data_IF_291404957890
#
_entry.id   IF_291404957890
#
_cell.length_a   1.000
_cell.length_b   1.000
_cell.length_c   1.000
_cell.angle_alpha   90.00
_cell.angle_beta   90.00
_cell.angle_gamma   90.00
#
_symmetry.space_group_name_H-M   'P 1'
#
loop_
_entity.id
_entity.type
_entity.pdbx_description
1 polymer ?
#
# COMPACT_ATOMS: atom_id res chain seq x y z
N UNK A 1 16.97 -0.79 18.98
CA UNK A 1 16.16 -0.90 17.41
C UNK A 1 16.71 -2.14 16.51
N UNK A 2 15.27 -2.94 16.21
CA UNK A 2 15.79 -3.98 15.04
C UNK A 2 16.96 -3.60 13.68
N UNK A 3 17.89 -3.85 13.30
CA UNK A 3 18.72 -3.84 12.16
C UNK A 3 17.80 -3.77 11.09
N UNK A 4 17.59 -2.68 10.67
CA UNK A 4 17.01 -2.32 8.77
C UNK A 4 18.17 -2.42 8.19
N UNK A 5 17.80 -3.11 6.61
CA UNK A 5 18.62 -3.16 5.64
C UNK A 5 18.77 -1.26 5.51
N UNK A 6 20.07 -1.06 5.72
CA UNK A 6 20.85 0.28 5.58
C UNK A 6 21.43 0.55 3.87
N UNK A 7 21.24 1.49 3.27
CA UNK A 7 21.96 2.22 2.63
C UNK A 7 23.08 3.09 3.14
N UNK A 8 24.42 3.28 2.44
CA UNK A 8 24.90 4.27 2.82
C UNK A 8 24.66 5.76 2.68
N UNK A 9 24.99 6.32 3.61
CA UNK A 9 24.14 8.24 4.00
C UNK A 9 24.27 8.72 2.30
N UNK A 10 25.86 8.56 1.73
CA UNK A 10 26.08 8.98 0.19
C UNK A 10 25.07 8.32 -0.70
N UNK A 11 24.77 7.38 -0.32
CA UNK A 11 23.47 6.42 -1.12
C UNK A 11 22.53 6.86 -1.06
N UNK A 12 21.90 7.31 0.04
CA UNK A 12 20.80 8.18 0.72
C UNK A 12 20.46 9.28 -0.03
N UNK A 13 22.01 10.42 0.51
CA UNK A 13 21.13 11.36 -0.13
C UNK A 13 21.14 11.43 -2.13
N UNK A 14 22.11 10.54 -2.74
CA UNK A 14 21.97 10.16 -4.06
C UNK A 14 20.61 9.85 -4.75
N UNK A 15 19.77 9.02 -3.63
CA UNK A 15 18.52 8.75 -3.81
C UNK A 15 17.10 10.02 -3.61
N UNK A 16 17.81 10.74 -2.29
CA UNK A 16 16.94 12.01 -2.71
C UNK A 16 17.23 13.03 -3.73
N UNK A 17 18.04 12.74 -4.13
CA UNK A 17 18.67 14.04 -5.08
C UNK A 17 17.77 13.41 -6.24
N UNK A 18 17.73 12.41 -6.72
CA UNK A 18 17.03 12.03 -8.06
C UNK A 18 15.88 11.96 -7.90
N UNK A 19 15.16 11.80 -6.58
CA UNK A 19 13.61 12.22 -6.66
C UNK A 19 13.59 13.72 -7.01
N UNK A 20 14.63 14.30 -6.05
CA UNK A 20 14.14 15.94 -6.44
C UNK A 20 14.27 16.25 -7.98
N UNK A 21 15.30 15.57 -8.76
CA UNK A 21 15.25 16.08 -10.02
C UNK A 21 13.83 15.87 -10.58
N UNK A 22 13.20 14.34 -10.48
CA UNK A 22 12.11 13.70 -11.12
C UNK A 22 10.91 14.63 -10.63
N UNK A 23 10.83 14.79 -9.60
CA UNK A 23 10.00 16.16 -9.21
C UNK A 23 9.86 17.19 -9.72
N UNK A 24 11.13 17.98 -10.35
CA UNK A 24 10.92 19.11 -10.58
C UNK A 24 11.10 19.37 -12.23
N UNK A 25 10.61 17.73 -12.59
CA UNK A 25 10.17 17.48 -14.41
C UNK A 25 8.60 17.50 -14.52
N UNK A 26 7.77 17.22 -12.91
CA UNK A 26 6.67 17.23 -13.14
C UNK A 26 5.81 18.45 -12.99
N UNK A 27 5.92 18.59 -14.64
CA UNK A 27 5.56 19.81 -14.98
C UNK A 27 3.95 20.06 -15.73
N UNK A 28 3.38 21.51 -16.42
CA UNK A 28 2.25 21.89 -17.07
C UNK A 28 2.36 20.81 -18.02
N UNK A 29 2.35 19.79 -18.04
CA UNK A 29 2.26 18.84 -19.91
C UNK A 29 2.29 17.16 -19.79
N UNK A 30 2.61 16.95 -18.66
CA UNK A 30 2.25 15.60 -17.62
C UNK A 30 0.71 15.01 -17.74
N UNK A 31 0.58 13.44 -18.23
CA UNK A 31 -0.39 13.48 -17.89
C UNK A 31 -1.01 13.15 -16.23
N UNK A 32 -0.14 13.36 -15.28
CA UNK A 32 -0.01 13.94 -14.13
C UNK A 32 -0.86 15.25 -13.83
N UNK A 33 -0.83 16.47 -14.46
CA UNK A 33 -1.12 17.71 -14.64
C UNK A 33 -3.23 17.30 -15.08
N UNK A 34 -3.32 16.77 -15.40
CA UNK A 34 -4.62 16.24 -16.27
C UNK A 34 -5.59 16.02 -14.97
N UNK A 35 -5.06 15.44 -13.81
CA UNK A 35 -5.44 14.81 -12.26
C UNK A 35 -4.96 15.58 -10.95
N UNK A 36 -3.92 16.74 -11.36
CA UNK A 36 -3.54 17.43 -10.41
C UNK A 36 -4.07 18.27 -9.90
N UNK A 37 -5.67 18.99 -9.45
CA UNK A 37 -6.06 19.88 -9.28
C UNK A 37 -6.27 19.16 -7.50
N UNK A 38 -6.71 20.89 -6.74
CA UNK A 38 -6.64 20.38 -5.55
C UNK A 38 -7.92 19.87 -4.94
N UNK A 39 -8.07 18.85 -4.42
CA UNK A 39 -9.40 18.68 -4.30
C UNK A 39 -9.40 18.01 -2.55
N UNK A 40 -9.94 18.49 -2.01
CA UNK A 40 -10.33 17.90 -0.41
C UNK A 40 -10.97 16.39 -1.04
N UNK A 41 -10.55 15.50 -0.22
CA UNK A 41 -10.91 13.85 -0.66
C UNK A 41 -10.98 12.85 0.93
N UNK A 42 -11.75 12.19 1.12
CA UNK A 42 -12.04 11.16 2.29
C UNK A 42 -11.16 10.18 1.56
N UNK A 43 -10.25 10.01 3.14
CA UNK A 43 -9.32 8.89 2.42
C UNK A 43 -9.44 7.77 3.56
N UNK A 44 -10.49 7.74 4.35
CA UNK A 44 -10.61 6.71 5.11
C UNK A 44 -11.87 6.22 5.60
N UNK A 45 -13.12 6.18 4.62
CA UNK A 45 -13.99 5.92 4.35
C UNK A 45 -14.40 4.58 4.56
N UNK A 46 -14.52 4.23 5.76
CA UNK A 46 -14.95 2.76 5.92
C UNK A 46 -16.40 2.73 6.99
N UNK A 47 -16.51 1.88 7.22
CA UNK A 47 -18.41 1.76 7.93
C UNK A 47 -18.24 2.52 8.80
N UNK A 48 -17.58 3.07 9.81
CA UNK A 48 -17.53 3.53 10.85
C UNK A 48 -17.53 5.13 10.75
N UNK A 49 -17.12 4.97 9.45
CA UNK A 49 -16.97 6.72 9.53
C UNK A 49 -18.74 7.34 8.54
N UNK A 50 -19.49 6.37 8.02
CA UNK A 50 -20.85 6.16 7.39
C UNK A 50 -21.98 6.09 8.58
N UNK A 51 -22.71 7.15 8.34
CA UNK A 51 -23.76 7.00 9.02
C UNK A 51 -25.26 6.98 7.68
N UNK A 52 -26.01 6.26 8.03
CA UNK A 52 -27.02 6.00 7.21
C UNK A 52 -28.38 5.58 7.79
N UNK A 53 -29.87 5.99 7.29
CA UNK A 53 -30.74 6.63 7.89
C UNK A 53 -31.26 5.35 8.03
N UNK A 54 -31.99 5.23 9.58
CA UNK A 54 -32.89 4.68 10.54
C UNK A 54 -34.15 3.91 9.30
N UNK A 55 -34.95 4.94 8.78
CA UNK A 55 -35.85 4.71 7.75
C UNK A 55 -35.62 3.66 6.67
N UNK A 56 -34.28 4.35 5.89
CA UNK A 56 -33.84 3.70 4.89
C UNK A 56 -32.01 3.57 4.43
N UNK A 57 -31.58 2.68 4.97
CA UNK A 57 -30.44 2.09 4.95
C UNK A 57 -29.37 2.33 3.72
N UNK A 58 -29.92 2.69 2.95
CA UNK A 58 -29.92 3.08 1.66
C UNK A 58 -28.92 4.52 1.47
N UNK A 59 -29.86 5.48 2.50
CA UNK A 59 -29.91 6.67 2.43
C UNK A 59 -28.39 6.90 3.62
N UNK A 60 -27.23 7.54 2.50
CA UNK A 60 -26.09 8.12 3.70
C UNK A 60 -26.45 9.42 4.20
N UNK A 61 -26.21 9.67 5.06
CA UNK A 61 -26.94 10.95 6.04
C UNK A 61 -25.66 11.71 6.26
N UNK A 62 -24.88 10.96 7.10
CA UNK A 62 -23.63 11.96 7.45
C UNK A 62 -22.18 11.46 7.15
N UNK A 63 -21.37 11.96 6.87
CA UNK A 63 -19.74 11.48 6.75
C UNK A 63 -19.05 12.01 8.09
N UNK A 64 -18.58 11.55 8.64
CA UNK A 64 -17.64 12.35 9.52
C UNK A 64 -16.37 11.87 9.67
N UNK A 65 -15.36 12.28 10.88
CA UNK A 65 -13.69 12.17 10.87
C UNK A 65 -13.27 13.00 9.45
N UNK A 66 -13.52 13.98 9.55
CA UNK A 66 -12.90 14.89 8.54
C UNK A 66 -11.63 15.64 9.34
N UNK A 67 -11.39 15.38 10.30
CA UNK A 67 -10.57 16.42 10.88
C UNK A 67 -9.12 16.48 10.68
N UNK A 68 -8.38 15.42 10.06
CA UNK A 68 -7.04 15.03 9.45
C UNK A 68 -7.06 14.59 7.96
N UNK A 69 -8.36 15.27 7.46
CA UNK A 69 -8.38 15.55 5.58
C UNK A 69 -7.13 16.90 5.49
N UNK A 70 -6.77 17.05 4.18
CA UNK A 70 -6.11 17.79 3.90
C UNK A 70 -6.29 18.34 2.54
N UNK A 71 -6.03 19.62 1.56
CA UNK A 71 -6.36 19.60 0.44
C UNK A 71 -5.35 19.44 -0.72
N UNK A 72 -4.94 18.59 -1.23
CA UNK A 72 -3.79 17.75 -1.49
C UNK A 72 -4.22 17.71 -3.78
N UNK A 73 -3.11 16.93 -4.64
CA UNK A 73 -3.62 17.16 -5.65
C UNK A 73 -4.23 15.95 -5.52
N UNK A 74 -5.40 15.95 -7.02
CA UNK A 74 -6.03 14.33 -6.44
C UNK A 74 -5.45 13.39 -7.35
N UNK A 75 -4.57 13.23 -7.97
CA UNK A 75 -3.47 11.83 -8.18
C UNK A 75 -3.13 11.32 -6.96
N UNK A 76 -2.36 12.14 -5.77
CA UNK A 76 -1.97 12.14 -4.82
C UNK A 76 -2.77 10.82 -3.71
N UNK A 77 -4.41 11.47 -4.04
CA UNK A 77 -5.46 10.93 -2.84
C UNK A 77 -6.58 10.17 -3.73
N UNK A 78 -6.58 9.79 -4.53
CA UNK A 78 -7.77 9.31 -5.92
C UNK A 78 -7.54 7.84 -5.30
N UNK A 79 -8.78 6.86 -4.47
CA UNK A 79 -8.64 5.63 -4.17
C UNK A 79 -10.06 5.48 -3.48
N UNK A 80 -10.44 4.38 -3.66
CA UNK A 80 -11.55 3.53 -3.98
C UNK A 80 -11.79 3.69 -1.91
N UNK A 81 -13.01 3.86 -1.75
CA UNK A 81 -12.78 4.20 -0.24
C UNK A 81 -13.15 2.74 0.50
N UNK A 82 -12.59 2.98 1.80
CA UNK A 82 -12.39 1.69 2.32
C UNK A 82 -13.17 0.62 3.04
N UNK A 83 -14.72 0.31 2.46
CA UNK A 83 -15.98 -0.10 2.61
C UNK A 83 -15.83 -1.06 1.22
N UNK A 84 -15.50 -0.91 0.57
CA UNK A 84 -15.36 -1.38 -0.84
C UNK A 84 -13.47 -2.13 -0.97
N UNK A 85 -13.56 -3.67 -0.31
CA UNK A 85 -12.59 -4.27 0.04
C UNK A 85 -12.39 -5.16 -1.29
N UNK A 86 -11.11 -4.42 -1.91
CA UNK A 86 -10.81 -5.13 -2.73
C UNK A 86 -9.83 -5.54 -3.12
N UNK A 87 -10.40 -6.78 -3.92
CA UNK A 87 -9.30 -7.99 -4.19
C UNK A 87 -7.74 -7.52 -4.65
N UNK A 88 -6.39 -7.83 -4.34
CA UNK A 88 -5.85 -7.63 -4.76
C UNK A 88 -5.86 -8.07 -6.38
N UNK A 89 -6.64 -8.67 -7.49
CA UNK A 89 -6.17 -9.16 -8.24
C UNK A 89 -7.47 -7.91 -8.94
N UNK A 90 -7.80 -6.76 -8.66
CA UNK A 90 -8.95 -6.18 -8.95
C UNK A 90 -8.20 -5.21 -9.94
N UNK A 91 -8.40 -5.16 -11.67
CA UNK A 91 -7.93 -4.24 -12.72
C UNK A 91 -9.23 -3.60 -12.50
N UNK A 92 -8.59 -2.48 -13.04
CA UNK A 92 -9.61 -1.16 -13.63
C UNK A 92 -10.27 -1.53 -14.83
N UNK A 93 -11.09 -1.01 -15.45
CA UNK A 93 -11.82 -1.35 -17.15
C UNK A 93 -11.95 -2.83 -17.51
N UNK A 94 -11.66 -3.63 -16.50
CA UNK A 94 -11.91 -5.20 -16.44
C UNK A 94 -13.65 -5.32 -17.00
N UNK A 95 -14.00 -6.74 -17.19
CA UNK A 95 -14.99 -7.47 -17.64
C UNK A 95 -16.16 -7.28 -16.03
N UNK A 96 -17.55 -7.01 -15.71
CA UNK A 96 -17.99 -7.83 -14.67
C UNK A 96 -17.96 -8.75 -14.31
N UNK A 97 -17.20 -9.05 -13.10
CA UNK A 97 -16.93 -10.22 -12.40
C UNK A 97 -17.77 -11.62 -12.59
N UNK A 98 -17.72 -12.10 -12.59
CA UNK A 98 -18.53 -13.37 -12.49
C UNK A 98 -18.55 -14.52 -11.47
N UNK A 99 -19.07 -15.55 -11.28
CA UNK A 99 -18.81 -16.69 -10.51
C UNK A 99 -17.31 -17.27 -11.30
N UNK A 100 -16.68 -18.00 -10.21
CA UNK A 100 -15.37 -18.71 -10.88
C UNK A 100 -16.03 -20.15 -11.71
N UNK A 101 -15.33 -20.47 -12.54
CA UNK A 101 -15.61 -21.36 -13.38
C UNK A 101 -16.10 -22.55 -12.84
N UNK A 102 -15.21 -22.75 -11.61
CA UNK A 102 -15.22 -24.21 -11.08
C UNK A 102 -16.67 -24.18 -9.83
N UNK A 103 -16.98 -22.84 -9.71
CA UNK A 103 -18.62 -22.88 -8.62
C UNK A 103 -19.05 -23.91 -8.51
N UNK A 104 -19.60 -24.59 -9.74
CA UNK A 104 -20.80 -25.76 -9.44
C UNK A 104 -20.04 -26.86 -8.52
N UNK A 105 -18.58 -27.26 -8.66
CA UNK A 105 -18.12 -28.09 -8.02
C UNK A 105 -17.38 -27.91 -7.01
N UNK A 106 -17.41 -26.41 -6.35
CA UNK A 106 -16.86 -26.30 -5.08
C UNK A 106 -17.72 -26.60 -3.77
N UNK A 107 -17.68 -27.05 -2.33
CA UNK A 107 -18.36 -27.60 -1.79
C UNK A 107 -19.11 -26.08 -1.19
N UNK A 108 -20.03 -26.48 -0.13
CA UNK A 108 -21.39 -25.49 0.52
C UNK A 108 -20.22 -23.96 1.16
N UNK A 109 -19.12 -24.59 2.10
CA UNK A 109 -18.45 -23.37 2.32
C UNK A 109 -17.56 -22.78 1.59
N UNK A 110 -17.18 -22.94 0.58
CA UNK A 110 -16.49 -22.85 -0.85
C UNK A 110 -17.00 -21.77 -1.56
N UNK A 111 -18.38 -22.68 -1.37
CA UNK A 111 -19.83 -21.50 -2.30
C UNK A 111 -19.77 -19.93 -1.87
N UNK A 112 -19.76 -20.42 -0.67
CA UNK A 112 -19.93 -18.85 0.44
C UNK A 112 -19.35 -18.00 0.24
N UNK A 113 -17.98 -18.67 0.10
CA UNK A 113 -16.54 -17.33 0.20
C UNK A 113 -16.62 -16.68 -1.78
N UNK A 114 -16.78 -18.04 -2.58
CA UNK A 114 -16.98 -17.41 -3.86
C UNK A 114 -18.08 -16.20 -4.06
N UNK A 115 -18.96 -16.60 -3.74
CA UNK A 115 -20.57 -15.66 -3.78
C UNK A 115 -19.79 -14.26 -2.92
N UNK A 116 -19.22 -14.12 -1.96
CA UNK A 116 -18.39 -13.22 -0.99
C UNK A 116 -18.04 -12.46 -1.82
N UNK A 117 -16.64 -13.09 -2.22
CA UNK A 117 -15.69 -12.54 -3.10
C UNK A 117 -16.35 -12.05 -4.46
N UNK A 118 -17.23 -12.21 -4.98
CA UNK A 118 -18.17 -12.07 -6.53
C UNK A 118 -18.76 -10.51 -6.25
N UNK A 119 -19.42 -10.80 -4.73
CA UNK A 119 -20.03 -9.90 -4.63
C UNK A 119 -19.08 -8.52 -4.45
N UNK A 120 -18.19 -8.78 -3.59
CA UNK A 120 -17.30 -7.51 -3.05
C UNK A 120 -16.47 -6.81 -4.91
N UNK A 121 -16.30 -8.03 -5.34
CA UNK A 121 -15.71 -7.70 -6.49
C UNK A 121 -16.95 -6.82 -7.72
N UNK A 122 -18.26 -7.18 -7.75
CA UNK A 122 -19.00 -6.51 -8.28
C UNK A 122 -19.40 -5.20 -7.73
N UNK A 123 -18.88 -5.14 -6.30
CA UNK A 123 -19.58 -3.82 -5.64
C UNK A 123 -18.37 -2.75 -6.41
N UNK A 124 -17.10 -3.25 -6.25
CA UNK A 124 -15.94 -2.41 -6.43
C UNK A 124 -16.22 -1.85 -8.05
N UNK A 125 -16.21 -2.55 -9.17
CA UNK A 125 -16.73 -2.41 -10.73
C UNK A 125 -18.16 -1.48 -10.58
N UNK A 126 -18.91 -2.03 -9.84
CA UNK A 126 -20.17 -0.41 -10.12
C UNK A 126 -19.99 0.81 -9.21
N UNK A 127 -18.85 0.83 -8.09
CA UNK A 127 -17.93 2.07 -8.03
C UNK A 127 -16.98 2.87 -9.56
N UNK A 128 -16.33 1.89 -9.62
CA UNK A 128 -15.55 2.43 -10.67
C UNK A 128 -16.49 2.77 -11.93
N UNK A 129 -17.61 2.30 -12.36
CA UNK A 129 -18.15 2.81 -13.93
C UNK A 129 -19.27 3.92 -13.00
N UNK A 130 -19.67 4.47 -11.55
CA UNK A 130 -20.20 4.82 -11.46
C UNK A 130 -19.20 6.28 -11.15
N UNK A 131 -18.38 6.06 -10.72
CA UNK A 131 -16.80 6.93 -10.86
C UNK A 131 -16.42 7.19 -12.10
N UNK A 132 -16.50 7.14 -13.39
CA UNK A 132 -16.80 7.17 -14.81
C UNK A 132 -17.91 8.00 -15.01
N UNK A 133 -19.07 7.90 -14.77
CA UNK A 133 -19.63 8.62 -15.56
C UNK A 133 -20.11 9.59 -14.38
N UNK A 134 -19.86 9.90 -13.14
CA UNK A 134 -20.42 10.84 -12.23
C UNK A 134 -18.81 11.61 -11.61
N UNK A 135 -17.75 11.09 -11.40
CA UNK A 135 -16.55 11.81 -11.30
C UNK A 135 -15.90 10.95 -12.23
N UNK A 136 -15.61 12.09 -13.85
CA UNK A 136 -14.50 11.38 -14.30
C UNK A 136 -13.28 11.74 -14.44
N UNK A 137 -12.78 12.85 -13.53
CA UNK A 137 -11.40 13.52 -13.12
C UNK A 137 -10.84 12.12 -12.11
N UNK A 138 -11.43 11.90 -11.04
CA UNK A 138 -11.51 10.31 -10.17
C UNK A 138 -11.03 9.49 -10.83
N UNK A 139 -12.39 8.97 -11.74
CA UNK A 139 -11.83 7.95 -12.40
C UNK A 139 -10.39 8.28 -13.28
N UNK A 140 -10.04 9.24 -14.16
CA UNK A 140 -8.52 8.94 -14.44
C UNK A 140 -7.54 9.26 -13.56
N UNK A 141 -7.68 9.44 -12.54
CA UNK A 141 -6.75 9.29 -11.69
C UNK A 141 -6.84 7.99 -10.80
N UNK A 142 -7.50 7.13 -11.24
CA UNK A 142 -7.53 5.59 -10.72
C UNK A 142 -6.65 5.14 -11.58
N UNK A 143 -6.31 5.44 -12.83
CA UNK A 143 -5.27 4.85 -13.69
C UNK A 143 -3.67 5.29 -13.63
N UNK A 144 -4.12 6.33 -12.96
CA UNK A 144 -2.55 6.89 -12.45
C UNK A 144 -1.60 5.56 -11.81
N UNK A 145 -0.53 5.19 -12.44
CA UNK A 145 0.36 4.35 -11.59
C UNK A 145 0.73 4.69 -10.35
N UNK A 146 0.52 3.34 -9.41
CA UNK A 146 0.65 4.05 -7.90
C UNK A 146 2.50 4.64 -7.79
N UNK A 147 3.24 4.21 -8.44
CA UNK A 147 4.31 4.62 -7.94
C UNK A 147 4.53 5.95 -8.11
N UNK A 148 3.62 7.01 -8.88
CA UNK A 148 3.82 8.56 -9.10
C UNK A 148 3.26 9.01 -7.28
N UNK A 149 2.26 8.51 -7.04
CA UNK A 149 1.79 8.57 -5.35
C UNK A 149 2.81 8.09 -4.42
N UNK A 150 3.26 7.08 -5.02
CA UNK A 150 4.23 6.49 -3.53
C UNK A 150 5.38 7.37 -3.84
N UNK A 151 5.81 7.60 -5.01
CA UNK A 151 6.65 8.55 -4.71
C UNK A 151 6.81 9.86 -3.70
N UNK A 152 5.99 10.36 -3.43
CA UNK A 152 5.65 11.58 -2.77
C UNK A 152 5.39 10.68 -1.19
N UNK A 153 4.63 9.78 -0.82
CA UNK A 153 4.19 9.24 0.10
C UNK A 153 5.87 8.55 0.83
N UNK A 154 6.75 8.12 0.20
CA UNK A 154 8.20 7.51 0.28
C UNK A 154 9.28 8.78 0.41
N UNK A 155 9.11 9.78 -0.37
CA UNK A 155 9.86 11.16 0.07
C UNK A 155 9.86 11.06 1.73
N UNK A 156 8.53 11.45 1.60
CA UNK A 156 8.70 11.64 3.22
C UNK A 156 8.43 10.89 4.19
N UNK A 157 8.53 9.21 4.27
CA UNK A 157 8.77 8.22 4.72
C UNK A 157 10.29 8.08 5.15
N UNK A 158 11.39 8.60 3.86
CA UNK A 158 12.47 7.71 3.86
C UNK A 158 13.43 8.45 5.05
N UNK A 159 13.23 8.92 5.75
CA UNK A 159 13.90 8.77 7.38
C UNK A 159 13.44 7.92 8.22
N UNK A 160 12.33 7.56 8.28
CA UNK A 160 11.51 6.75 9.27
C UNK A 160 11.44 5.42 8.57
N UNK A 161 11.42 5.06 7.29
CA UNK A 161 11.43 3.79 6.74
C UNK A 161 12.30 3.21 5.75
N UNK A 162 13.59 4.35 5.30
CA UNK A 162 14.31 4.34 4.66
C UNK A 162 14.49 4.45 3.47
N UNK A 163 15.00 4.66 2.74
CA UNK A 163 15.30 5.23 0.80
C UNK A 163 15.14 4.08 0.05
N UNK A 164 14.94 2.62 0.54
CA UNK A 164 14.90 1.84 -0.32
C UNK A 164 13.33 1.39 -1.00
N UNK A 165 12.41 1.64 -0.51
CA UNK A 165 10.96 2.12 -1.34
C UNK A 165 10.98 2.69 -2.24
N UNK A 166 11.48 4.25 -1.83
CA UNK A 166 11.78 5.50 -2.86
C UNK A 166 12.51 5.16 -4.17
N UNK A 167 13.88 4.60 -4.04
CA UNK A 167 14.74 4.14 -4.67
C UNK A 167 13.79 3.22 -5.70
N UNK A 168 13.05 1.84 -5.09
CA UNK A 168 11.86 1.58 -6.22
C UNK A 168 11.12 1.61 -6.80
N UNK A 169 10.48 2.96 -6.55
CA UNK A 169 9.78 4.02 -7.01
C UNK A 169 10.46 5.10 -8.37
N UNK A 170 11.63 5.48 -8.16
CA UNK A 170 12.34 5.79 -8.85
C UNK A 170 12.62 4.85 -9.96
N UNK A 171 13.35 3.93 -9.93
CA UNK A 171 13.28 3.03 -11.28
C UNK A 171 12.40 2.44 -11.97
N UNK A 172 11.19 2.33 -11.27
CA UNK A 172 9.61 2.17 -11.97
C UNK A 172 9.65 3.49 -13.02
N UNK A 173 9.62 4.89 -12.20
CA UNK A 173 9.28 5.78 -12.97
C UNK A 173 10.46 6.05 -14.40
N UNK A 174 12.31 5.64 -14.00
CA UNK A 174 12.83 5.79 -15.03
C UNK A 174 12.11 4.36 -16.40
N UNK A 175 11.82 3.61 -15.98
CA UNK A 175 11.10 2.38 -16.94
C UNK A 175 9.79 2.88 -17.37
N UNK A 176 8.96 3.82 -17.19
CA UNK A 176 8.07 4.11 -17.69
C UNK A 176 7.55 5.75 -18.03
N UNK A 177 8.80 5.99 -18.14
CA UNK A 177 9.23 7.90 -18.08
C UNK A 177 8.47 8.38 -19.46
N UNK A 178 8.47 7.62 -20.56
CA UNK A 178 7.81 7.27 -21.67
C UNK A 178 6.25 7.58 -22.00
N UNK A 179 5.77 6.43 -21.43
CA UNK A 179 4.56 6.57 -21.28
C UNK A 179 3.46 7.01 -20.38
N UNK A 180 4.69 7.76 -19.21
CA UNK A 180 3.40 8.59 -18.06
C UNK A 180 3.73 10.31 -18.77
N UNK A 181 4.29 10.47 -20.09
CA UNK A 181 4.73 11.76 -20.94
C UNK A 181 5.46 12.54 -20.14
N UNK A 182 5.99 12.51 -19.18
CA UNK A 182 7.52 13.21 -19.22
C UNK A 182 7.69 14.16 -20.38
N UNK A 183 8.27 15.19 -20.29
CA UNK A 183 9.14 16.04 -21.19
C UNK A 183 10.83 15.92 -20.74
N UNK A 184 11.14 15.42 -22.45
CA UNK A 184 12.42 15.30 -22.12
C UNK A 184 13.12 13.73 -21.84
N UNK A 185 14.57 13.99 -22.27
CA UNK A 185 15.22 12.20 -21.91
C UNK A 185 14.87 12.34 -20.14
N UNK A 186 14.82 10.99 -20.00
CA UNK A 186 14.73 10.71 -18.21
C UNK A 186 16.31 10.93 -17.92
N UNK A 187 15.63 11.52 -16.46
CA UNK A 187 17.41 11.82 -15.67
C UNK A 187 17.70 11.26 -14.94
N UNK A 188 16.90 9.69 -14.96
CA UNK A 188 17.48 8.82 -14.19
C UNK A 188 18.17 7.38 -15.27
N UNK A 189 19.15 7.08 -15.16
CA UNK A 189 19.81 6.03 -15.86
C UNK A 189 20.59 4.96 -14.25
N UNK A 190 20.06 3.45 -14.55
CA UNK A 190 20.64 2.63 -13.74
C UNK A 190 21.08 1.31 -14.55
N UNK A 191 22.05 0.66 -14.52
CA UNK A 191 22.95 -0.25 -14.31
C UNK A 191 21.57 -1.12 -14.72
N UNK A 192 22.10 -2.24 -15.41
CA UNK A 192 21.60 -4.15 -15.06
C UNK A 192 22.12 -4.22 -13.74
N UNK A 193 23.63 -4.31 -13.06
CA UNK A 193 23.81 -4.19 -12.29
C UNK A 193 23.06 -3.68 -10.82
N UNK A 194 23.06 -2.37 -10.97
CA UNK A 194 22.44 -1.46 -10.11
C UNK A 194 20.78 -1.62 -9.63
N UNK A 195 20.06 -2.41 -10.74
CA UNK A 195 18.50 -2.65 -10.94
C UNK A 195 18.66 -4.52 -9.91
N UNK A 196 19.55 -5.15 -10.50
CA UNK A 196 19.72 -6.12 -10.07
C UNK A 196 20.51 -5.88 -8.04
N UNK A 197 21.08 -5.22 -7.64
CA UNK A 197 21.27 -5.08 -6.25
C UNK A 197 20.29 -4.40 -5.54
N UNK A 198 19.83 -3.60 -6.07
CA UNK A 198 18.20 -2.84 -5.97
C UNK A 198 17.33 -4.38 -5.64
N UNK A 199 17.12 -4.67 -5.93
CA UNK A 199 16.08 -6.28 -5.82
C UNK A 199 16.29 -7.13 -5.12
N UNK A 200 17.43 -7.46 -4.86
CA UNK A 200 18.17 -7.79 -3.84
C UNK A 200 17.66 -7.61 -2.63
N UNK A 201 18.21 -5.88 -2.43
CA UNK A 201 18.11 -5.06 -1.35
C UNK A 201 16.69 -4.97 -1.19
N UNK A 202 16.05 -4.90 -1.59
CA UNK A 202 13.92 -4.80 -1.81
C UNK A 202 13.74 -6.01 -1.12
N UNK A 203 14.05 -6.83 -1.69
CA UNK A 203 13.85 -8.19 -1.00
C UNK A 203 14.16 -8.59 0.70
N UNK A 204 15.14 -7.79 0.96
CA UNK A 204 15.69 -8.11 2.18
C UNK A 204 14.78 -7.32 2.64
N UNK A 205 14.22 -6.09 2.69
CA UNK A 205 13.49 -4.95 3.05
C UNK A 205 11.86 -5.71 3.31
N UNK A 206 11.44 -6.19 2.04
CA UNK A 206 10.25 -6.77 2.58
C UNK A 206 10.25 -8.46 3.15
N UNK A 207 11.33 -8.81 3.69
CA UNK A 207 10.99 -10.14 4.36
C UNK A 207 11.26 -9.37 6.03
N UNK A 208 12.32 -8.53 6.10
CA UNK A 208 12.44 -7.83 7.12
C UNK A 208 10.87 -6.64 7.70
N UNK A 209 10.17 -6.39 6.85
CA UNK A 209 8.66 -6.19 7.34
C UNK A 209 7.81 -6.90 7.45
N UNK A 210 7.91 -8.19 6.88
CA UNK A 210 6.98 -9.37 6.51
C UNK A 210 7.16 -10.02 7.96
N UNK A 211 8.06 -9.90 8.75
CA UNK A 211 8.68 -10.84 10.51
C UNK A 211 7.96 -9.35 11.16
N UNK A 212 7.93 -8.24 11.25
CA UNK A 212 7.32 -7.37 12.00
C UNK A 212 5.93 -7.07 12.15
N UNK A 213 5.49 -7.01 10.76
CA UNK A 213 3.57 -7.48 10.86
C UNK A 213 2.92 -8.76 11.22
N UNK A 214 4.18 -9.30 10.94
CA UNK A 214 4.02 -10.45 11.87
C UNK A 214 3.94 -10.68 12.94
N UNK A 215 4.80 -10.18 13.69
CA UNK A 215 4.59 -10.12 15.08
C UNK A 215 3.69 -9.31 15.98
N UNK A 216 3.51 -7.83 15.10
CA UNK A 216 2.52 -6.55 15.42
C UNK A 216 0.73 -7.85 15.69
N UNK A 217 0.62 -8.73 14.37
CA UNK A 217 -0.38 -9.34 14.06
C UNK A 217 -0.95 -10.47 15.12
N UNK A 218 0.30 -11.27 15.10
CA UNK A 218 0.29 -12.24 16.25
C UNK A 218 0.12 -11.95 17.66
N UNK A 219 1.02 -10.66 18.06
CA UNK A 219 0.67 -10.52 19.67
C UNK A 219 -0.23 -9.92 19.80
N UNK A 220 -0.94 -8.94 18.85
CA UNK A 220 -2.29 -8.13 19.05
C UNK A 220 -1.76 -6.84 19.67
N UNK A 221 -0.21 -6.22 18.96
CA UNK A 221 0.30 -5.39 19.63
C UNK A 221 0.69 -3.89 18.42
N UNK A 222 0.90 -3.16 18.74
CA UNK A 222 1.27 -1.71 17.26
C UNK A 222 2.81 -2.11 17.70
N UNK A 223 3.56 -1.02 16.23
CA UNK A 223 5.05 -0.65 16.57
C UNK A 223 5.31 -0.43 17.71
N UNK A 224 4.80 0.22 18.43
CA UNK A 224 5.46 0.48 20.11
C UNK A 224 5.16 -0.75 21.06
N UNK A 225 4.64 -1.63 20.41
CA UNK A 225 4.45 -2.59 21.64
C UNK A 225 3.60 -2.69 22.92
N UNK A 226 2.24 -1.59 22.55
CA UNK A 226 1.28 -1.33 23.17
C UNK A 226 0.15 -2.10 22.95
N UNK A 227 -0.20 -2.82 24.30
CA UNK A 227 -0.90 -3.59 24.61
C UNK A 227 -2.19 -3.40 25.40
N UNK A 228 -3.31 -4.15 25.14
CA UNK A 228 -4.71 -3.38 26.56
C UNK A 228 -4.23 -3.34 27.64
N UNK A 229 -4.74 -2.30 28.58
CA UNK A 229 -4.60 -2.73 30.64
C UNK A 229 -5.39 -3.49 31.22
N UNK A 230 -5.96 -4.17 30.20
CA UNK A 230 -6.96 -5.43 30.35
C UNK A 230 -6.46 -7.18 30.10
N UNK A 231 -5.10 -6.95 29.78
CA UNK A 231 -4.15 -7.86 29.13
C UNK A 231 -3.85 -8.58 30.53
N UNK A 232 -3.33 -9.89 30.61
CA UNK A 232 -1.94 -9.97 31.47
C UNK A 232 -0.86 -9.71 30.77
N UNK A 233 0.03 -9.20 31.10
CA UNK A 233 1.11 -8.36 30.65
C UNK A 233 2.24 -9.72 30.87
N UNK A 234 2.68 -10.79 31.80
CA UNK A 234 3.20 -11.78 32.06
C UNK A 234 2.81 -12.98 31.06
N UNK A 235 1.68 -13.24 30.66
CA UNK A 235 0.72 -13.92 29.74
C UNK A 235 1.74 -13.66 28.42
N UNK A 236 1.71 -11.99 27.94
CA UNK A 236 1.68 -11.35 26.40
C UNK A 236 3.76 -11.35 26.09
N UNK A 237 4.42 -10.94 27.66
CA UNK A 237 5.76 -11.32 27.85
C UNK A 237 6.11 -13.41 27.17
N UNK A 238 5.51 -13.71 28.11
CA UNK A 238 5.64 -15.50 27.40
C UNK A 238 5.45 -15.76 25.71
N UNK A 239 4.14 -14.98 25.71
CA UNK A 239 3.91 -14.97 24.39
C UNK A 239 4.53 -14.03 23.25
N UNK A 240 5.45 -13.22 23.48
CA UNK A 240 6.27 -12.65 22.55
C UNK A 240 7.63 -14.23 22.73
N UNK A 241 7.84 -14.39 23.75
CA UNK A 241 9.34 -15.42 23.67
C UNK A 241 8.69 -16.70 22.98
N UNK A 242 7.33 -17.16 22.86
CA UNK A 242 7.17 -18.27 22.26
C UNK A 242 7.03 -18.26 20.70
N UNK A 243 7.21 -16.74 20.45
CA UNK A 243 6.54 -16.64 18.97
C UNK A 243 8.05 -16.23 18.66
N UNK A 244 8.98 -15.59 19.31
CA UNK A 244 10.27 -15.67 18.73
C UNK A 244 10.89 -16.50 18.08
N UNK A 245 11.08 -18.06 19.36
CA UNK A 245 11.51 -19.30 19.23
C UNK A 245 10.97 -20.05 18.13
N UNK A 246 9.24 -19.50 17.68
CA UNK A 246 8.91 -20.51 16.69
C UNK A 246 9.14 -20.20 15.63
N UNK A 247 9.48 -18.53 15.10
CA UNK A 247 9.97 -18.28 14.37
C UNK A 247 11.44 -18.09 13.47
N UNK A 248 11.99 -18.13 15.01
CA UNK A 248 13.57 -18.77 14.51
C UNK A 248 13.79 -20.09 14.00
N UNK A 249 12.87 -20.64 14.74
CA UNK A 249 12.69 -22.71 14.22
C UNK A 249 12.43 -22.75 12.88
N UNK A 250 11.68 -21.51 12.13
CA UNK A 250 10.47 -21.57 11.03
C UNK A 250 11.82 -20.38 9.84
N UNK A 251 12.56 -20.06 10.62
CA UNK A 251 13.87 -18.79 9.69
C UNK A 251 13.98 -19.01 8.34
N UNK A 252 14.24 -20.20 8.18
CA UNK A 252 14.27 -20.43 6.56
C UNK A 252 13.03 -20.59 5.90
N UNK A 253 12.11 -20.43 5.86
CA UNK A 253 10.64 -20.10 5.29
C UNK A 253 10.57 -18.66 5.17
N UNK A 254 11.65 -17.52 5.84
CA UNK A 254 12.02 -16.13 5.37
C UNK A 254 12.92 -15.84 4.61
N UNK A 255 13.59 -16.91 4.40
CA UNK A 255 15.03 -16.89 3.63
C UNK A 255 16.26 -15.90 4.89
N UNK A 256 16.08 -16.67 5.72
CA UNK A 256 16.68 -15.87 7.11
C UNK A 256 17.41 -16.99 8.03
N UNK A 257 18.48 -16.64 8.84
CA UNK A 257 18.94 -17.60 10.30
C UNK A 257 18.12 -17.35 11.39
N UNK A 258 18.12 -17.96 12.21
CA UNK A 258 17.94 -17.78 13.32
C UNK A 258 18.04 -16.57 14.09
N UNK A 259 19.49 -16.28 14.13
CA UNK A 259 20.09 -15.57 14.62
C UNK A 259 19.90 -14.16 13.72
N UNK A 260 19.59 -14.20 12.46
CA UNK A 260 18.74 -12.90 11.51
C UNK A 260 17.61 -12.58 12.33
N UNK A 261 16.57 -13.15 12.37
CA UNK A 261 15.14 -13.30 13.27
C UNK A 261 15.42 -12.77 14.50
N UNK A 262 16.03 -13.01 15.43
CA UNK A 262 16.25 -12.59 16.78
C UNK A 262 16.65 -10.93 16.11
N UNK A 263 17.96 -10.77 15.91
CA UNK A 263 18.57 -9.40 15.22
C UNK A 263 17.38 -8.82 14.55
N UNK A 264 16.37 -8.73 13.71
CA UNK A 264 15.29 -8.32 13.39
C UNK A 264 14.13 -7.77 13.88
N UNK A 265 14.04 -8.65 15.23
CA UNK A 265 13.07 -8.94 16.13
C UNK A 265 12.33 -7.19 16.60
N UNK A 266 11.46 -6.75 16.78
CA UNK A 266 10.13 -5.95 17.35
C UNK A 266 10.63 -5.72 18.19
N UNK A 267 10.65 -6.28 19.58
CA UNK A 267 10.32 -6.21 20.76
C UNK A 267 11.52 -6.65 21.77
#
# INVERSE_FOLDING_TARGET
MPDRPTISTEGQLAVLNMATEVMSRLDTGTIIDRVSQPVLWHTDLHMGNIFVSSEDPTKVVSLIDWQSISVSPLVLQARFPEILSLDPDFVLDSAMPDLPEDYETLDAADKQIAEFKTRQARMAKAYEVASSVHNPQAYKAFFMPSFLQDLFTRCGEASEEGIIPLRACLIQIAEAWDDIGFEGPCPLEFSDEEIQRHSQQFQEYRDFHRIQELAKKLLDTDSEGWISPQLDFTLKVQQNKDLLEELMRRSNEYNKSPEEVRRIWPF
#
